data_IF_886784965683
#
_entry.id   IF_886784965683
#
_cell.length_a   1.000
_cell.length_b   1.000
_cell.length_c   1.000
_cell.angle_alpha   90.00
_cell.angle_beta   90.00
_cell.angle_gamma   90.00
#
_symmetry.space_group_name_H-M   'P 1'
#
loop_
_entity.id
_entity.type
_entity.pdbx_description
1 polymer ?
#
# COMPACT_ATOMS: atom_id res chain seq x y z
N UNK A 1 -49.65 38.47 -22.81
CA UNK A 1 -48.82 38.29 -23.15
C UNK A 1 -47.41 37.79 -21.93
N UNK A 2 -48.04 39.18 -21.00
CA UNK A 2 -47.22 38.40 -19.58
C UNK A 2 -46.89 36.71 -19.03
N UNK A 3 -47.91 36.41 -19.20
CA UNK A 3 -48.55 35.12 -18.30
C UNK A 3 -47.73 34.05 -18.95
N UNK A 4 -47.02 33.78 -20.41
CA UNK A 4 -46.67 33.14 -21.45
C UNK A 4 -44.88 33.33 -21.08
N UNK A 5 -44.58 34.78 -20.93
CA UNK A 5 -42.94 34.88 -20.25
C UNK A 5 -42.43 34.22 -19.20
N UNK A 6 -43.54 34.25 -18.50
CA UNK A 6 -43.16 33.65 -17.08
C UNK A 6 -43.50 32.48 -16.70
N UNK A 7 -44.15 32.03 -17.49
CA UNK A 7 -43.72 30.53 -17.90
C UNK A 7 -42.19 29.90 -18.41
N UNK A 8 -42.15 30.67 -19.37
CA UNK A 8 -41.21 30.22 -20.60
C UNK A 8 -39.52 30.62 -19.34
N UNK A 9 -39.89 31.79 -18.45
CA UNK A 9 -38.32 31.79 -17.89
C UNK A 9 -38.52 31.13 -16.44
N UNK A 10 -39.27 30.83 -16.16
CA UNK A 10 -39.12 29.55 -14.88
C UNK A 10 -39.21 28.23 -15.34
N UNK A 11 -39.07 27.89 -16.83
CA UNK A 11 -38.69 27.07 -17.70
C UNK A 11 -37.11 26.64 -17.76
N UNK A 12 -36.80 27.99 -18.12
CA UNK A 12 -35.58 28.04 -18.10
C UNK A 12 -34.66 28.21 -16.91
N UNK A 13 -35.02 28.54 -15.88
CA UNK A 13 -34.46 28.85 -14.08
C UNK A 13 -34.42 27.18 -13.86
N UNK A 14 -35.52 26.15 -14.69
CA UNK A 14 -35.23 24.90 -13.89
C UNK A 14 -34.27 24.30 -14.77
N UNK A 15 -34.36 24.39 -16.04
CA UNK A 15 -33.49 23.83 -16.84
C UNK A 15 -31.93 23.70 -16.85
N UNK A 16 -31.67 25.62 -16.06
CA UNK A 16 -30.48 25.55 -15.97
C UNK A 16 -29.73 25.22 -14.13
N UNK A 17 -30.76 24.82 -13.68
CA UNK A 17 -30.49 24.40 -12.03
C UNK A 17 -30.48 23.35 -12.40
N UNK A 18 -30.86 22.36 -13.35
CA UNK A 18 -30.63 20.93 -13.46
C UNK A 18 -29.46 20.65 -14.37
N UNK A 19 -28.98 21.21 -14.97
CA UNK A 19 -27.90 21.14 -15.81
C UNK A 19 -26.65 21.76 -14.61
N UNK A 20 -26.66 22.73 -14.10
CA UNK A 20 -25.59 22.94 -13.10
C UNK A 20 -25.63 21.60 -11.99
N UNK A 21 -27.02 21.45 -11.81
CA UNK A 21 -26.53 20.34 -10.67
C UNK A 21 -25.67 19.09 -11.21
N UNK A 22 -26.09 18.77 -12.23
CA UNK A 22 -25.75 17.50 -13.64
C UNK A 22 -24.26 17.57 -13.55
N UNK A 23 -24.03 19.31 -14.13
CA UNK A 23 -22.53 19.35 -14.44
C UNK A 23 -21.77 19.42 -13.07
N UNK A 24 -22.40 19.71 -11.83
CA UNK A 24 -21.50 19.82 -10.70
C UNK A 24 -21.06 18.26 -10.00
N UNK A 25 -22.38 17.20 -10.41
CA UNK A 25 -22.31 15.79 -9.99
C UNK A 25 -21.45 15.28 -10.72
N UNK A 26 -21.06 15.31 -12.57
CA UNK A 26 -19.59 15.10 -12.75
C UNK A 26 -18.98 16.06 -12.96
N UNK A 27 -18.14 16.75 -12.39
CA UNK A 27 -17.21 17.52 -11.90
C UNK A 27 -17.21 16.12 -10.78
N UNK A 28 -17.71 16.39 -9.62
CA UNK A 28 -17.54 15.90 -8.13
C UNK A 28 -17.11 14.45 -8.31
N UNK A 29 -17.74 13.20 -9.55
CA UNK A 29 -16.99 12.36 -9.98
C UNK A 29 -15.52 12.22 -10.21
N UNK A 30 -15.93 12.88 -11.63
CA UNK A 30 -14.01 13.34 -12.00
C UNK A 30 -13.24 13.30 -11.04
N UNK A 31 -13.52 14.30 -10.03
CA UNK A 31 -12.67 15.27 -9.48
C UNK A 31 -12.39 13.95 -7.89
N UNK A 32 -13.19 13.04 -7.97
CA UNK A 32 -13.10 12.32 -7.33
C UNK A 32 -12.31 10.92 -7.16
N UNK A 33 -12.27 10.61 -8.44
CA UNK A 33 -11.58 9.42 -9.10
C UNK A 33 -10.18 9.83 -9.52
N UNK A 34 -10.16 11.03 -9.53
CA UNK A 34 -8.90 11.72 -10.08
C UNK A 34 -7.93 11.81 -8.73
N UNK A 35 -8.81 11.92 -7.97
CA UNK A 35 -7.93 12.59 -6.33
C UNK A 35 -7.85 10.78 -5.88
N UNK A 36 -8.89 10.02 -6.26
CA UNK A 36 -8.26 8.72 -5.79
C UNK A 36 -6.86 8.04 -6.54
N UNK A 37 -6.92 8.07 -7.83
CA UNK A 37 -5.99 7.65 -8.33
C UNK A 37 -4.58 8.38 -8.11
N UNK A 38 -4.90 9.79 -7.73
CA UNK A 38 -3.21 10.27 -7.44
C UNK A 38 -3.00 9.80 -5.82
N UNK A 39 -3.96 9.62 -5.19
CA UNK A 39 -3.30 9.09 -3.43
C UNK A 39 -3.00 7.68 -4.06
N UNK A 40 -3.65 6.46 -4.64
CA UNK A 40 -3.32 5.57 -4.58
C UNK A 40 -1.68 5.66 -5.50
N UNK A 41 -1.81 6.24 -6.15
CA UNK A 41 -0.28 6.05 -7.19
C UNK A 41 0.90 6.92 -6.15
N UNK A 42 0.84 7.66 -5.47
CA UNK A 42 1.66 8.59 -3.82
C UNK A 42 1.85 7.64 -3.37
N UNK A 43 0.60 6.74 -3.07
CA UNK A 43 0.89 5.84 -1.79
C UNK A 43 1.88 4.43 -2.35
N UNK A 44 1.70 4.34 -3.35
CA UNK A 44 2.72 3.13 -4.31
C UNK A 44 3.96 3.58 -4.33
N UNK A 45 4.29 5.09 -4.79
CA UNK A 45 5.76 5.56 -5.22
C UNK A 45 6.38 5.40 -3.90
N UNK A 46 5.80 5.70 -2.86
CA UNK A 46 6.66 5.78 -1.70
C UNK A 46 6.75 4.56 -0.70
N UNK A 47 5.53 3.97 -0.83
CA UNK A 47 6.07 2.51 -0.51
C UNK A 47 6.84 1.87 -1.14
N UNK A 48 7.06 2.05 -2.63
CA UNK A 48 8.02 1.43 -3.13
C UNK A 48 9.80 1.65 -3.37
N UNK A 49 9.41 3.55 -2.60
CA UNK A 49 10.81 3.95 -2.20
C UNK A 49 11.84 3.65 -1.24
N UNK A 50 10.35 3.53 -0.15
CA UNK A 50 11.01 2.73 1.12
C UNK A 50 11.41 1.68 1.17
N UNK A 51 10.69 0.63 0.68
CA UNK A 51 11.25 -0.44 0.12
C UNK A 51 12.23 -0.84 -0.15
N UNK A 52 12.50 -0.55 -1.21
CA UNK A 52 14.22 -0.06 -2.04
C UNK A 52 14.74 0.01 -0.61
N UNK A 53 14.85 0.84 -0.57
CA UNK A 53 15.49 1.83 0.50
C UNK A 53 16.40 1.10 1.61
N UNK A 54 15.13 0.32 2.37
CA UNK A 54 15.20 -0.07 3.02
C UNK A 54 15.56 -1.58 2.82
N UNK A 55 15.36 -2.60 2.07
CA UNK A 55 15.92 -3.40 1.40
C UNK A 55 17.64 -3.58 0.32
N UNK A 56 17.71 -2.21 0.77
CA UNK A 56 19.49 -1.85 -0.08
C UNK A 56 20.28 -1.79 1.21
N UNK A 57 19.47 -1.24 2.60
CA UNK A 57 20.23 -1.24 3.71
C UNK A 57 19.99 -2.46 4.21
N UNK A 58 20.15 -3.86 3.73
CA UNK A 58 20.09 -4.62 4.37
C UNK A 58 20.97 -5.72 3.52
N UNK A 59 21.17 -7.07 4.13
CA UNK A 59 22.59 -7.76 4.03
C UNK A 59 21.71 -8.84 3.12
N UNK A 60 21.25 -9.22 2.18
CA UNK A 60 20.69 -10.59 1.48
C UNK A 60 20.85 -11.85 1.88
N UNK A 61 22.50 -12.10 1.90
CA UNK A 61 23.14 -12.93 2.06
C UNK A 61 22.96 -13.61 3.96
N UNK A 62 22.90 -12.90 4.77
CA UNK A 62 22.75 -12.56 5.87
C UNK A 62 21.03 -13.20 5.79
N UNK A 63 20.19 -12.56 5.89
CA UNK A 63 18.98 -12.43 5.74
C UNK A 63 18.55 -14.03 5.30
N UNK A 64 19.38 -14.54 4.25
CA UNK A 64 18.73 -15.97 3.61
C UNK A 64 19.10 -16.96 4.75
N UNK A 65 20.32 -16.73 5.88
CA UNK A 65 21.01 -17.39 6.53
C UNK A 65 20.28 -17.63 7.78
N UNK A 66 19.61 -16.70 7.89
CA UNK A 66 18.44 -16.76 9.22
C UNK A 66 17.66 -18.03 9.61
N UNK A 67 17.88 -18.38 11.21
CA UNK A 67 16.34 -19.21 11.32
C UNK A 67 15.77 -18.81 12.80
N UNK A 68 14.98 -19.52 12.98
CA UNK A 68 14.09 -18.93 14.04
C UNK A 68 14.81 -18.79 15.46
N UNK A 69 16.40 -19.07 15.51
CA UNK A 69 16.79 -19.62 16.69
C UNK A 69 18.14 -18.16 16.75
N UNK A 70 18.50 -17.55 15.48
CA UNK A 70 19.24 -16.58 15.08
C UNK A 70 18.52 -15.35 16.06
N UNK A 71 17.39 -15.38 16.70
CA UNK A 71 16.70 -14.13 17.05
C UNK A 71 17.53 -12.91 17.92
N UNK A 72 18.40 -13.80 18.73
CA UNK A 72 19.78 -13.19 19.63
C UNK A 72 20.63 -12.90 18.62
N UNK A 73 21.52 -13.28 17.72
CA UNK A 73 22.33 -12.98 16.98
C UNK A 73 22.26 -11.36 16.46
N UNK A 74 23.85 -10.90 16.47
CA UNK A 74 24.14 -9.62 15.96
C UNK A 74 23.43 -9.18 14.49
N UNK A 75 23.29 -10.64 13.46
CA UNK A 75 22.96 -10.62 12.27
C UNK A 75 21.37 -9.96 12.20
N UNK A 76 20.45 -10.68 13.23
CA UNK A 76 18.78 -10.68 13.14
C UNK A 76 19.00 -9.10 13.80
N UNK A 77 19.61 -8.87 15.01
CA UNK A 77 19.39 -7.54 15.76
C UNK A 77 19.90 -6.33 14.60
N UNK A 78 20.38 -6.20 13.92
CA UNK A 78 21.04 -5.27 12.88
C UNK A 78 19.65 -4.72 11.83
N UNK A 79 19.69 -6.11 11.18
CA UNK A 79 18.10 -6.42 10.30
C UNK A 79 17.19 -5.78 11.13
N UNK A 80 16.63 -6.27 12.59
CA UNK A 80 16.07 -5.91 13.19
C UNK A 80 15.64 -4.18 13.34
N UNK A 81 17.16 -3.86 13.60
CA UNK A 81 17.14 -2.12 14.01
C UNK A 81 17.27 -1.32 12.86
N UNK A 82 17.69 -2.19 11.83
CA UNK A 82 17.28 -0.97 10.27
C UNK A 82 15.45 -1.04 10.53
N UNK A 83 15.05 -2.17 9.84
CA UNK A 83 13.50 -2.13 9.37
C UNK A 83 12.68 -1.45 10.85
N UNK A 84 13.14 -1.37 12.23
CA UNK A 84 12.66 -0.84 13.20
C UNK A 84 12.80 0.40 13.18
N UNK A 85 13.81 1.51 12.78
CA UNK A 85 14.19 2.82 11.86
C UNK A 85 13.24 2.93 10.81
N UNK A 86 12.86 2.28 9.93
CA UNK A 86 11.96 2.66 9.07
C UNK A 86 10.69 2.83 9.43
N UNK A 87 9.96 1.52 9.92
CA UNK A 87 8.81 1.99 10.92
C UNK A 87 8.31 3.64 11.93
N UNK A 88 9.66 3.42 12.57
CA UNK A 88 8.89 4.48 13.82
C UNK A 88 9.28 6.10 12.81
N UNK A 89 10.66 6.15 12.00
CA UNK A 89 11.07 7.17 11.41
C UNK A 89 10.02 7.76 10.21
N UNK A 90 9.49 6.44 9.68
CA UNK A 90 8.27 6.82 8.83
C UNK A 90 6.92 6.95 8.97
N UNK A 91 6.74 6.53 10.32
CA UNK A 91 5.35 6.45 11.04
C UNK A 91 4.51 5.14 9.90
N UNK A 92 5.22 4.07 9.85
CA UNK A 92 4.81 2.75 8.94
C UNK A 92 3.56 1.79 9.76
N UNK A 93 2.41 1.35 9.18
CA UNK A 93 1.91 0.75 10.49
C UNK A 93 2.86 -0.84 10.56
N UNK A 94 2.91 -1.34 9.22
CA UNK A 94 4.30 -2.44 9.01
C UNK A 94 4.84 -2.37 8.16
N UNK A 95 6.12 -3.50 8.38
CA UNK A 95 7.07 -3.59 7.51
C UNK A 95 8.30 -4.70 7.83
N UNK A 96 8.13 -5.62 6.78
CA UNK A 96 8.53 -6.93 7.55
C UNK A 96 9.60 -7.71 6.16
N UNK A 97 10.00 -8.36 6.75
CA UNK A 97 11.13 -9.28 5.60
C UNK A 97 10.59 -10.69 5.29
N UNK A 98 10.19 -11.26 4.36
CA UNK A 98 9.66 -12.48 3.58
C UNK A 98 10.71 -13.21 3.07
N UNK A 99 10.71 -14.63 3.39
CA UNK A 99 11.73 -14.97 2.83
C UNK A 99 11.31 -15.92 1.57
N UNK A 100 12.06 -15.80 0.26
CA UNK A 100 12.10 -16.94 -0.81
C UNK A 100 11.05 -17.51 -0.43
N UNK A 101 10.46 -17.97 -1.75
CA UNK A 101 9.29 -19.25 -1.73
C UNK A 101 9.65 -20.51 -1.47
N UNK A 102 9.58 -21.26 -0.70
CA UNK A 102 9.94 -22.83 -0.67
C UNK A 102 8.47 -23.82 -0.50
N UNK A 103 8.74 -24.11 -1.88
CA UNK A 103 7.10 -25.10 -2.50
C UNK A 103 6.25 -24.30 -2.76
N UNK A 104 6.44 -23.28 -2.82
CA UNK A 104 5.35 -22.24 -3.73
C UNK A 104 4.41 -21.10 -2.60
N UNK A 105 5.00 -21.21 -1.69
CA UNK A 105 4.71 -20.53 0.16
C UNK A 105 5.62 -19.65 0.50
N UNK A 106 5.75 -18.43 0.34
CA UNK A 106 5.92 -17.28 1.32
C UNK A 106 6.09 -17.24 2.67
N UNK A 107 7.06 -17.45 3.48
CA UNK A 107 7.09 -16.79 4.74
C UNK A 107 7.79 -16.06 5.18
N UNK A 108 7.41 -15.47 6.69
CA UNK A 108 7.87 -14.44 7.40
C UNK A 108 9.46 -14.64 7.87
N UNK A 109 10.31 -13.55 8.35
CA UNK A 109 11.86 -13.56 8.41
C UNK A 109 11.59 -13.01 9.77
N UNK A 110 11.53 -11.47 9.66
CA UNK A 110 11.90 -10.48 10.64
C UNK A 110 10.85 -9.23 10.77
N UNK A 111 10.14 -9.35 11.76
CA UNK A 111 9.10 -8.22 11.94
C UNK A 111 9.54 -7.29 13.04
N UNK A 112 9.78 -6.59 12.88
CA UNK A 112 9.90 -5.05 13.98
C UNK A 112 8.73 -5.04 14.61
N UNK A 113 7.38 -5.27 14.21
CA UNK A 113 6.25 -5.09 15.39
C UNK A 113 5.97 -5.56 16.26
N UNK A 114 5.64 -4.83 17.50
CA UNK A 114 5.99 -5.21 18.93
C UNK A 114 4.77 -5.50 18.94
N UNK A 115 3.58 -5.71 19.28
CA UNK A 115 2.61 -5.79 19.37
C UNK A 115 2.11 -6.74 18.56
N UNK A 116 1.77 -8.00 18.43
CA UNK A 116 1.80 -9.35 18.21
C UNK A 116 2.66 -9.63 16.36
N UNK A 117 3.97 -9.73 16.69
CA UNK A 117 4.55 -9.37 15.59
C UNK A 117 4.43 -10.79 14.93
N UNK A 118 5.09 -11.10 13.52
CA UNK A 118 4.86 -12.05 12.35
C UNK A 118 5.83 -12.97 13.01
N UNK A 119 5.23 -14.11 13.29
CA UNK A 119 6.42 -15.08 13.77
C UNK A 119 7.20 -16.18 12.73
N UNK A 120 8.39 -16.08 12.87
CA UNK A 120 9.79 -16.43 12.11
C UNK A 120 8.82 -17.53 11.10
N UNK A 121 8.81 -17.73 9.83
CA UNK A 121 8.45 -19.08 9.39
C UNK A 121 6.83 -19.30 9.40
N UNK A 122 5.90 -18.38 9.37
CA UNK A 122 4.74 -18.09 9.53
C UNK A 122 4.12 -18.18 7.82
N UNK A 123 3.17 -18.80 7.01
CA UNK A 123 2.70 -18.61 6.10
C UNK A 123 2.00 -17.51 5.71
N UNK A 124 2.61 -16.33 4.25
CA UNK A 124 2.09 -15.48 4.15
C UNK A 124 1.15 -15.32 2.53
N UNK A 125 0.40 -14.19 2.21
CA UNK A 125 -0.61 -14.46 1.48
C UNK A 125 0.45 -14.27 -0.07
N UNK A 126 0.17 -15.51 -1.06
CA UNK A 126 1.07 -15.20 -2.30
C UNK A 126 0.76 -14.21 -2.83
N UNK A 127 1.22 -13.07 -3.11
CA UNK A 127 0.69 -11.85 -4.42
C UNK A 127 1.35 -12.20 -5.77
N UNK A 128 0.56 -11.04 -6.68
CA UNK A 128 1.64 -11.56 -7.94
C UNK A 128 2.81 -10.27 -7.74
N UNK A 129 2.72 -8.88 -7.02
CA UNK A 129 3.52 -8.23 -6.77
C UNK A 129 4.57 -9.07 -6.06
N UNK A 130 4.35 -9.99 -4.99
CA UNK A 130 5.57 -10.70 -4.34
C UNK A 130 6.02 -11.83 -4.79
N UNK A 131 5.14 -12.28 -5.78
CA UNK A 131 5.99 -13.22 -7.06
C UNK A 131 6.60 -12.59 -7.80
N UNK A 132 6.40 -11.21 -8.18
CA UNK A 132 7.69 -10.28 -9.12
C UNK A 132 8.61 -9.78 -7.79
N UNK A 133 8.67 -9.39 -7.19
CA UNK A 133 9.24 -8.82 -5.83
C UNK A 133 10.60 -10.24 -5.50
N UNK A 134 10.24 -11.32 -5.56
CA UNK A 134 10.84 -12.57 -5.56
C UNK A 134 12.04 -13.16 -6.43
N UNK A 135 11.79 -12.26 -7.90
CA UNK A 135 12.80 -12.57 -9.17
C UNK A 135 13.53 -10.69 -8.95
N UNK A 136 13.65 -10.56 -7.84
CA UNK A 136 14.66 -9.25 -8.18
C UNK A 136 13.69 -7.93 -8.81
N UNK A 137 12.40 -7.69 -8.85
CA UNK A 137 11.71 -6.64 -9.85
C UNK A 137 10.93 -6.50 -8.72
N UNK A 138 11.08 -4.71 -8.48
CA UNK A 138 10.34 -4.11 -7.60
C UNK A 138 8.50 -3.97 -7.85
N UNK A 139 8.13 -4.15 -6.52
CA UNK A 139 6.53 -4.48 -7.15
C UNK A 139 5.61 -4.25 -6.15
N UNK A 140 4.28 -3.38 -6.17
CA UNK A 140 3.24 -3.11 -5.26
C UNK A 140 2.55 -4.07 -5.71
N UNK A 141 1.11 -4.43 -5.11
CA UNK A 141 -0.29 -4.76 -4.88
C UNK A 141 -1.16 -3.59 -5.56
N UNK A 142 -1.68 -3.45 -6.91
CA UNK A 142 -2.29 -2.68 -7.04
C UNK A 142 -3.83 -2.28 -6.30
N UNK A 143 -4.35 -3.58 -5.63
CA UNK A 143 -5.58 -3.61 -5.21
C UNK A 143 -5.51 -3.76 -3.27
N UNK A 144 -5.76 -2.89 -2.52
CA UNK A 144 -5.41 -3.26 -1.23
C UNK A 144 -5.97 -4.68 -1.11
N UNK A 145 -5.36 -5.86 0.02
CA UNK A 145 -6.30 -6.64 0.56
C UNK A 145 -5.37 -6.56 1.78
N UNK A 146 -6.14 -7.65 3.15
CA UNK A 146 -5.67 -7.65 3.94
C UNK A 146 -5.31 -9.13 4.33
N UNK A 147 -4.99 -9.97 5.14
CA UNK A 147 -4.06 -10.99 5.89
C UNK A 147 -4.04 -10.93 7.17
N UNK A 148 -3.74 -12.44 7.35
CA UNK A 148 -3.88 -12.14 9.28
C UNK A 148 -3.14 -11.32 10.03
N UNK A 149 -1.70 -10.55 9.20
CA UNK A 149 -0.42 -9.39 9.65
C UNK A 149 -1.47 -8.07 9.67
N UNK A 150 -2.33 -8.12 8.52
CA UNK A 150 -2.40 -6.60 7.98
C UNK A 150 -2.85 -6.33 6.68
#
# INVERSE_FOLDING_TARGET
MKIFRDSYTALLIVISIILLLTANAVLGVVLTNQSQNAMKELIHNRMRDISITAAAMLDGDELKSLTKEDADTEKYKRAMKTLTYFQDNIELEYIYCIQPPKDGEFTFSIDPTVKDPGEFGSPIVATDALRKAATGVTAVDDEPYTDDWG
#
